data_IF_868992552092
#
_entry.id   IF_868992552092
#
_cell.length_a   1.000
_cell.length_b   1.000
_cell.length_c   1.000
_cell.angle_alpha   90.00
_cell.angle_beta   90.00
_cell.angle_gamma   90.00
#
_symmetry.space_group_name_H-M   'P 1'
#
loop_
_entity.id
_entity.type
_entity.pdbx_description
1 polymer ?
#
# COMPACT_ATOMS: atom_id res chain seq x y z
N UNK A 1 22.38 3.68 2.06
CA UNK A 1 21.94 3.47 0.24
C UNK A 1 21.27 4.12 0.26
N UNK A 2 20.75 4.12 -0.84
CA UNK A 2 19.30 5.21 -1.56
C UNK A 2 18.12 5.06 -1.09
N UNK A 3 17.11 5.52 -1.17
CA UNK A 3 16.02 5.22 -0.83
C UNK A 3 15.21 4.49 -1.72
N UNK A 4 14.49 3.81 -1.40
CA UNK A 4 13.64 2.37 -2.63
C UNK A 4 12.14 2.91 -2.44
N UNK A 5 11.28 2.30 -4.02
CA UNK A 5 10.03 2.70 -3.82
C UNK A 5 9.79 1.66 -4.48
N UNK A 6 8.41 0.72 -3.73
CA UNK A 6 7.92 -0.33 -4.86
C UNK A 6 6.09 0.48 -4.53
N UNK A 7 5.85 0.00 -5.41
CA UNK A 7 4.27 0.06 -5.89
C UNK A 7 3.65 -1.38 -6.04
N UNK A 8 2.43 -1.47 -5.20
CA UNK A 8 1.55 -2.36 -5.11
C UNK A 8 0.50 -1.84 -5.40
N UNK A 9 -0.19 -2.95 -6.03
CA UNK A 9 -1.83 -2.65 -7.10
C UNK A 9 -2.20 -3.82 -6.97
N UNK A 10 -3.67 -3.77 -6.97
CA UNK A 10 -4.89 -4.98 -6.53
C UNK A 10 -4.78 -5.86 -8.54
N UNK A 11 -4.34 -7.26 -8.10
CA UNK A 11 -4.18 -7.51 -8.96
C UNK A 11 -5.25 -7.74 -9.95
N UNK A 12 -6.43 -8.13 -9.29
CA UNK A 12 -8.23 -8.79 -9.43
C UNK A 12 -9.25 -7.63 -9.66
N UNK A 13 -10.23 -8.29 -10.12
CA UNK A 13 -11.28 -8.02 -10.31
C UNK A 13 -12.03 -7.76 -8.63
N UNK A 14 -12.02 -7.12 -7.88
CA UNK A 14 -12.64 -7.36 -6.38
C UNK A 14 -13.93 -6.67 -6.36
N UNK A 15 -14.63 -7.82 -5.23
CA UNK A 15 -16.02 -7.49 -4.83
C UNK A 15 -15.76 -5.57 -3.75
N UNK A 16 -16.78 -4.62 -3.70
CA UNK A 16 -16.50 -3.69 -2.54
C UNK A 16 -16.77 -4.40 -1.22
N UNK A 17 -16.21 -4.24 -0.48
CA UNK A 17 -15.88 -4.81 0.67
C UNK A 17 -15.20 -5.90 1.15
N UNK A 18 -14.31 -6.45 0.16
CA UNK A 18 -13.30 -7.83 -0.06
C UNK A 18 -12.38 -7.45 0.00
N UNK A 19 -11.41 -7.25 1.14
CA UNK A 19 -10.27 -7.51 1.19
C UNK A 19 -9.30 -8.15 0.20
N UNK A 20 -8.33 -7.64 -0.54
CA UNK A 20 -7.14 -8.56 -1.17
C UNK A 20 -5.94 -7.81 -1.25
N UNK A 21 -4.32 -9.26 -0.82
CA UNK A 21 -3.70 -9.12 -1.00
C UNK A 21 -3.20 -8.19 -2.28
N UNK A 22 -2.26 -7.33 -2.05
CA UNK A 22 -2.38 -6.35 -3.35
C UNK A 22 -0.70 -6.84 -3.84
N UNK A 23 -0.48 -7.07 -5.23
CA UNK A 23 0.99 -7.45 -5.74
C UNK A 23 1.89 -6.25 -6.05
N UNK A 24 2.91 -6.30 -6.01
CA UNK A 24 3.84 -6.01 -6.37
C UNK A 24 4.46 -5.79 -7.75
N UNK A 25 4.14 -4.56 -7.98
CA UNK A 25 4.32 -4.29 -9.62
C UNK A 25 5.77 -4.81 -10.41
N UNK A 26 6.80 -4.78 -9.71
CA UNK A 26 8.00 -5.16 -10.10
C UNK A 26 8.46 -6.45 -10.06
N UNK A 27 7.79 -7.08 -8.72
CA UNK A 27 8.02 -8.87 -8.73
C UNK A 27 7.12 -9.14 -9.17
N UNK A 28 5.62 -8.49 -8.96
CA UNK A 28 4.85 -9.72 -9.01
C UNK A 28 4.58 -10.30 -8.53
N UNK A 29 4.59 -10.46 -7.00
CA UNK A 29 4.47 -11.16 -5.92
C UNK A 29 3.59 -10.21 -5.30
N UNK A 30 2.45 -11.19 -3.92
CA UNK A 30 2.07 -10.51 -3.15
C UNK A 30 2.74 -9.69 -1.69
N UNK A 31 4.24 -10.00 -1.76
CA UNK A 31 4.68 -9.31 -0.74
C UNK A 31 5.99 -8.69 -0.63
N UNK A 32 7.18 -7.83 -0.51
CA UNK A 32 8.37 -7.81 0.03
C UNK A 32 8.64 -8.24 0.72
N UNK A 33 9.76 -9.12 0.09
CA UNK A 33 10.92 -9.92 1.52
C UNK A 33 11.82 -8.43 1.90
N UNK A 34 12.25 -8.26 2.95
CA UNK A 34 13.09 -7.71 3.80
C UNK A 34 13.58 -8.95 4.17
N UNK A 35 15.00 -8.74 4.18
CA UNK A 35 16.35 -9.88 4.26
C UNK A 35 16.88 -8.59 5.56
N UNK A 36 16.83 -7.05 5.48
CA UNK A 36 17.00 -6.76 6.78
C UNK A 36 16.03 -5.92 7.32
N UNK A 37 16.19 -5.28 8.52
CA UNK A 37 15.32 -4.01 9.11
C UNK A 37 15.13 -3.13 8.46
N UNK A 38 14.20 -2.69 8.21
CA UNK A 38 14.05 -1.35 7.05
C UNK A 38 12.83 -0.25 7.93
N UNK A 39 12.75 0.81 7.21
CA UNK A 39 11.55 2.13 7.85
C UNK A 39 10.69 2.61 6.10
N UNK A 40 9.82 2.54 6.57
CA UNK A 40 8.75 2.96 5.71
C UNK A 40 8.86 4.37 6.09
N UNK A 41 9.09 5.48 5.06
CA UNK A 41 9.77 6.74 5.00
C UNK A 41 8.07 7.29 4.69
N UNK A 42 7.81 6.81 3.66
CA UNK A 42 6.14 7.58 3.84
C UNK A 42 5.28 6.72 2.78
N UNK A 43 3.91 6.93 2.39
CA UNK A 43 3.23 5.93 1.64
C UNK A 43 2.34 6.74 0.86
N UNK A 44 1.77 6.47 0.20
CA UNK A 44 0.97 7.39 -0.90
C UNK A 44 0.27 6.86 -2.06
N UNK A 45 -1.01 7.12 -2.80
CA UNK A 45 -1.40 6.82 -4.02
C UNK A 45 -0.51 7.28 -5.42
N UNK A 46 -0.64 6.15 -5.91
CA UNK A 46 -0.03 6.77 -7.84
C UNK A 46 -0.77 5.62 -8.77
N UNK A 47 -1.69 5.87 -9.10
CA UNK A 47 -2.22 7.15 -9.19
C UNK A 47 -3.21 7.17 -8.27
N UNK A 48 -3.54 8.55 -8.50
CA UNK A 48 -4.71 9.03 -7.22
C UNK A 48 -6.40 7.91 -7.73
N UNK A 49 -7.14 7.54 -6.64
CA UNK A 49 -8.69 7.02 -7.33
C UNK A 49 -9.06 7.57 -8.32
N UNK A 50 -9.75 7.01 -8.99
CA UNK A 50 -9.88 7.92 -10.78
C UNK A 50 -11.57 8.44 -10.56
N UNK A 51 -12.49 8.27 -9.43
CA UNK A 51 -13.24 9.17 -8.92
C UNK A 51 -13.52 9.24 -7.73
N UNK A 52 -13.95 10.18 -7.27
CA UNK A 52 -13.93 10.47 -5.96
C UNK A 52 -14.52 9.91 -4.88
N UNK A 53 -15.50 9.04 -5.40
CA UNK A 53 -16.32 8.06 -4.67
C UNK A 53 -15.66 6.90 -4.16
N UNK A 54 -14.55 6.66 -4.88
CA UNK A 54 -13.56 5.62 -4.58
C UNK A 54 -12.32 5.75 -3.80
N UNK A 55 -12.57 5.29 -2.63
CA UNK A 55 -11.56 4.67 -1.67
C UNK A 55 -11.39 3.55 -1.16
N UNK A 56 -10.49 3.45 -1.01
CA UNK A 56 -10.04 2.26 -0.51
C UNK A 56 -8.96 2.27 1.13
N UNK A 57 -9.17 1.25 2.12
CA UNK A 57 -8.43 1.39 3.00
C UNK A 57 -7.25 -0.18 2.67
N UNK A 58 -5.91 0.27 3.74
CA UNK A 58 -4.82 0.14 3.14
C UNK A 58 -4.94 -0.73 4.66
N UNK A 59 -3.89 -1.96 4.59
CA UNK A 59 -3.89 -2.42 5.79
C UNK A 59 -2.52 -3.38 5.64
N UNK A 60 -1.53 -2.69 6.43
CA UNK A 60 0.10 -3.31 6.81
C UNK A 60 0.01 -4.28 7.46
N UNK A 61 0.28 -5.92 6.79
CA UNK A 61 0.67 -6.85 7.27
C UNK A 61 2.25 -7.51 6.94
N UNK A 62 2.53 -8.17 8.33
CA UNK A 62 4.02 -8.75 8.33
C UNK A 62 3.93 -9.90 8.51
N UNK A 63 4.35 -11.03 7.71
CA UNK A 63 4.53 -12.67 7.40
C UNK A 63 2.66 -12.83 7.48
N UNK A 64 1.81 -12.46 7.08
CA UNK A 64 0.67 -12.37 6.62
C UNK A 64 -0.40 -12.39 8.37
N UNK A 65 0.19 -11.76 8.96
CA UNK A 65 -0.18 -11.40 10.37
C UNK A 65 -0.33 -9.89 9.98
N UNK A 66 -1.59 -9.32 10.36
CA UNK A 66 -2.06 -7.53 10.79
C UNK A 66 -1.34 -7.16 11.53
N UNK A 67 -0.48 -5.58 10.91
CA UNK A 67 0.07 -4.90 11.94
C UNK A 67 -0.48 -3.83 12.87
N UNK A 68 -2.16 -3.96 12.75
CA UNK A 68 -3.49 -3.08 13.11
C UNK A 68 -2.88 -2.00 12.79
N UNK A 69 -2.32 -1.83 11.54
CA UNK A 69 -2.18 -0.48 11.00
C UNK A 69 -2.79 -0.02 9.46
N UNK A 70 -3.86 0.39 9.66
CA UNK A 70 -4.99 1.30 8.33
C UNK A 70 -4.70 1.93 7.63
N UNK A 71 -4.41 2.53 6.72
CA UNK A 71 -4.27 3.86 5.96
C UNK A 71 -5.44 4.02 5.34
N UNK A 72 -5.83 5.35 4.21
CA UNK A 72 -6.82 5.70 3.89
C UNK A 72 -6.51 6.03 2.98
N UNK A 73 -6.90 5.72 1.20
CA UNK A 73 -6.76 6.22 0.29
C UNK A 73 -7.20 7.72 0.27
N UNK A 74 -7.66 8.19 0.61
CA UNK A 74 -8.85 9.86 0.42
C UNK A 74 -7.43 10.44 1.54
N UNK A 75 -6.75 10.35 2.65
CA UNK A 75 -6.05 10.85 3.46
C UNK A 75 -4.44 10.70 3.09
N UNK A 76 -4.56 9.80 1.68
CA UNK A 76 -2.73 9.52 1.17
C UNK A 76 -2.74 10.37 -0.63
N UNK A 77 -3.49 10.64 -0.86
CA UNK A 77 -3.27 11.23 -2.16
C UNK A 77 -2.71 12.42 -2.09
N UNK A 78 -1.01 12.73 -3.30
CA UNK A 78 -0.41 13.32 -3.45
C UNK A 78 -1.16 14.81 -4.05
N UNK A 79 -2.24 15.10 -4.71
CA UNK A 79 -3.16 15.96 -4.80
C UNK A 79 -3.97 16.81 -3.59
N UNK A 80 -4.04 16.03 -2.62
CA UNK A 80 -4.54 16.54 -1.60
C UNK A 80 -3.48 17.80 -0.48
N UNK A 81 -4.10 18.96 -0.47
CA UNK A 81 -2.72 19.61 0.30
C UNK A 81 -3.35 19.65 1.66
N UNK A 82 -3.67 18.65 1.90
CA UNK A 82 -4.32 17.71 3.80
C UNK A 82 -3.62 16.50 3.82
N UNK A 83 -3.02 16.43 3.14
CA UNK A 83 -2.53 14.68 2.74
C UNK A 83 -1.98 14.44 4.39
N UNK A 84 -1.92 13.28 4.95
CA UNK A 84 -1.21 12.86 6.26
C UNK A 84 -0.36 12.20 5.83
N UNK A 85 1.26 12.38 6.24
CA UNK A 85 2.29 11.68 6.06
C UNK A 85 1.92 10.42 7.17
N UNK A 86 2.12 9.27 6.52
CA UNK A 86 2.13 8.08 7.44
C UNK A 86 3.40 7.55 7.99
N UNK A 87 5.10 8.04 7.76
CA UNK A 87 6.29 7.84 8.32
C UNK A 87 6.31 8.67 9.43
N UNK A 88 7.45 8.44 9.89
CA UNK A 88 8.61 7.46 9.39
C UNK A 88 7.77 5.81 10.43
N UNK A 89 7.70 4.43 9.88
CA UNK A 89 7.65 3.46 10.71
C UNK A 89 8.73 2.58 10.42
N UNK A 90 9.00 1.79 11.16
CA UNK A 90 10.44 0.98 11.84
C UNK A 90 9.78 -0.59 11.40
N UNK A 91 10.41 -0.83 10.89
CA UNK A 91 9.90 -2.79 10.50
C UNK A 91 10.93 -3.61 10.81
N UNK A 92 10.84 -4.31 11.57
CA UNK A 92 11.76 -5.78 11.15
C UNK A 92 12.15 -6.77 10.03
N UNK A 93 12.82 -7.15 10.22
CA UNK A 93 13.18 -8.12 8.62
C UNK A 93 11.63 -9.12 8.57
N UNK A 94 11.36 -9.66 7.38
CA UNK A 94 10.15 -10.46 7.33
C UNK A 94 10.12 -10.22 5.71
N UNK A 95 8.52 -10.93 5.84
CA UNK A 95 7.88 -10.56 5.01
C UNK A 95 6.78 -8.99 4.50
N UNK A 96 6.60 -8.15 4.02
CA UNK A 96 5.94 -7.40 4.11
C UNK A 96 5.00 -7.63 3.38
N UNK A 97 3.59 -7.34 3.24
CA UNK A 97 2.39 -7.72 2.87
C UNK A 97 1.42 -6.43 2.86
N UNK A 98 0.80 -6.08 1.76
CA UNK A 98 -0.50 -4.81 1.97
C UNK A 98 -1.63 -5.34 1.20
N UNK A 99 -2.36 -5.38 2.48
CA UNK A 99 -3.94 -5.68 2.07
C UNK A 99 -4.35 -4.07 1.73
N UNK A 100 -5.78 -4.52 0.38
CA UNK A 100 -6.59 -3.41 -0.02
C UNK A 100 -7.86 -3.41 -0.36
N UNK A 101 -8.54 -3.22 0.57
CA UNK A 101 -10.40 -3.09 0.84
C UNK A 101 -10.82 -2.22 -0.12
N UNK A 102 -11.51 -2.62 -1.36
CA UNK A 102 -12.46 -1.34 -1.68
C UNK A 102 -13.25 -0.88 -0.92
N UNK A 103 -14.10 0.41 -0.99
CA UNK A 103 -15.38 0.53 0.15
C UNK A 103 -15.88 1.20 -0.94
N UNK A 104 -16.01 2.08 -1.70
CA UNK A 104 -16.77 2.56 -3.00
C UNK A 104 -16.33 2.34 -4.48
N UNK A 105 -15.42 1.43 -4.38
CA UNK A 105 -15.28 0.65 -5.96
C UNK A 105 -15.57 -0.51 -6.39
N UNK A 106 -16.36 -0.83 -7.11
CA UNK A 106 -17.29 -2.12 -7.90
C UNK A 106 -16.12 -2.74 -8.79
N UNK A 107 -14.57 -2.17 -9.36
CA UNK A 107 -13.98 -2.60 -10.23
C UNK A 107 -12.55 -2.01 -9.85
N UNK A 108 -11.41 -2.33 -8.62
CA UNK A 108 -10.44 -1.48 -8.57
C UNK A 108 -9.41 -1.61 -9.06
N UNK A 109 -9.42 -2.70 -10.16
CA UNK A 109 -8.32 -3.26 -10.90
C UNK A 109 -6.80 -1.98 -11.28
N UNK A 110 -5.75 -1.85 -11.09
CA UNK A 110 -5.29 -1.10 -11.40
C UNK A 110 -5.54 0.52 -10.49
N UNK A 111 -6.64 1.21 -9.90
CA UNK A 111 -7.08 1.89 -9.62
C UNK A 111 -6.77 1.78 -7.87
N UNK A 112 -7.01 0.85 -7.37
CA UNK A 112 -6.64 0.64 -6.06
C UNK A 112 -4.80 0.45 -5.67
N UNK A 113 -3.99 1.24 -5.50
CA UNK A 113 -2.69 1.30 -5.46
C UNK A 113 -2.06 1.79 -4.63
N UNK A 114 -0.74 1.66 -4.14
CA UNK A 114 -0.27 1.98 -2.76
C UNK A 114 1.62 2.22 -3.33
N UNK A 115 1.86 3.30 -3.24
CA UNK A 115 3.39 3.51 -3.70
C UNK A 115 4.20 3.65 -1.91
N UNK A 116 4.71 2.73 -1.77
CA UNK A 116 6.18 2.87 -0.47
C UNK A 116 6.81 3.02 -0.75
N UNK A 117 7.65 4.13 0.59
CA UNK A 117 8.87 4.45 0.31
C UNK A 117 9.68 3.58 1.25
N UNK A 118 11.16 3.28 1.08
CA UNK A 118 11.89 2.81 1.90
C UNK A 118 12.80 3.62 2.26
N UNK A 119 13.56 3.52 3.29
CA UNK A 119 14.62 4.11 3.84
C UNK A 119 15.66 3.54 2.96
N UNK A 120 16.05 2.15 3.00
CA UNK A 120 17.03 0.99 2.50
C UNK A 120 16.67 0.08 1.27
N UNK A 121 17.45 -0.18 0.95
CA UNK A 121 17.22 -1.73 0.10
C UNK A 121 16.48 -2.90 0.98
N UNK A 122 16.38 -4.18 0.43
CA UNK A 122 15.69 -5.44 0.62
C UNK A 122 16.64 -6.38 1.07
#
# INVERSE_FOLDING_TARGET
MEPIQRQMTNPAVGAVGTPVLMQDTVTLLTFIQLNVPNTILDMYNSPDPAAATDFYTYELQKNSISTGRTFFSTAMSTASAGRAAVGPLRLASGQLQMSGTPVGALAPINDQNIVIKFSNGF
#
